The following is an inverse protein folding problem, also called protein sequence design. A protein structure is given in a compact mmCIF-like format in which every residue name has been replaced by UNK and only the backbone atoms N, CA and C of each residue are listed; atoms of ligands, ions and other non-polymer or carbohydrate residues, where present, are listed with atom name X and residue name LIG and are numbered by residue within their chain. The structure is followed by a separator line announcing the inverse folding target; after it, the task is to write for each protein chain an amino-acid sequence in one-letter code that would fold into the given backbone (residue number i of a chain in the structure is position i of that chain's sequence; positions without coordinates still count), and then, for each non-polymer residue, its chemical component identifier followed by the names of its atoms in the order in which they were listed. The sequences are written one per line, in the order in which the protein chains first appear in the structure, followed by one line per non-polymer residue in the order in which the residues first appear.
data_IF_750394942023
#
_entry.id   IF_750394942023
#
_cell.length_a   1.000
_cell.length_b   1.000
_cell.length_c   1.000
_cell.angle_alpha   90.00
_cell.angle_beta   90.00
_cell.angle_gamma   90.00
#
_symmetry.space_group_name_H-M   'P 1'
#
loop_
_entity.id
_entity.type
_entity.pdbx_description
1 polymer ?
#
# COMPACT_ATOMS: atom_id res chain seq x y z
N UNK A 1 -30.87 -9.87 -9.46
CA UNK A 1 -29.58 -8.48 -9.35
C UNK A 1 -28.69 -8.37 -8.25
N UNK A 2 -27.43 -8.39 -8.66
CA UNK A 2 -25.99 -8.32 -7.57
C UNK A 2 -26.18 -6.26 -7.57
N UNK A 3 -25.74 -6.33 -6.31
CA UNK A 3 -25.56 -4.26 -5.64
C UNK A 3 -24.19 -4.62 -5.09
N UNK A 4 -23.38 -3.80 -5.52
CA UNK A 4 -21.64 -3.79 -4.78
C UNK A 4 -22.14 -2.18 -4.79
N UNK A 5 -20.89 -2.13 -3.47
CA UNK A 5 -20.81 -1.47 -2.55
C UNK A 5 -19.23 -1.41 -2.16
N UNK A 6 -18.71 0.24 -2.30
CA UNK A 6 -17.94 0.54 -1.43
C UNK A 6 -17.89 0.87 -0.36
N UNK A 7 -16.89 0.43 0.61
CA UNK A 7 -16.95 0.91 1.95
C UNK A 7 -15.63 0.80 2.35
N UNK A 8 -15.51 1.62 4.22
CA UNK A 8 -14.18 0.92 4.31
C UNK A 8 -13.99 -0.10 5.02
N UNK A 9 -12.22 -0.66 5.48
CA UNK A 9 -12.37 -2.03 6.07
C UNK A 9 -12.56 -1.82 7.50
N UNK A 10 -12.31 -1.07 7.70
CA UNK A 10 -12.65 -0.99 9.35
C UNK A 10 -11.68 -0.94 9.92
N UNK A 11 -10.26 -0.97 9.06
CA UNK A 11 -9.00 -1.86 9.53
C UNK A 11 -8.37 0.23 10.07
N UNK A 12 -7.55 -0.30 11.34
CA UNK A 12 -6.95 0.64 12.15
C UNK A 12 -5.60 0.50 12.16
N UNK A 13 -4.93 1.84 12.53
CA UNK A 13 -3.84 2.00 12.32
C UNK A 13 -3.53 0.96 14.05
N UNK A 14 -1.98 0.12 13.64
CA UNK A 14 -1.36 -0.46 14.95
C UNK A 14 -0.08 -0.88 14.80
N UNK A 15 1.00 -1.28 15.51
CA UNK A 15 0.43 -0.59 17.00
C UNK A 15 0.51 0.83 17.17
N UNK A 16 -0.71 1.31 17.95
CA UNK A 16 -0.46 3.11 18.36
C UNK A 16 -1.32 3.10 19.73
N UNK A 17 -0.68 4.01 20.23
CA UNK A 17 -1.44 4.69 21.23
C UNK A 17 -2.79 4.90 21.10
N UNK A 18 -3.72 4.55 22.27
CA UNK A 18 -5.21 5.25 22.30
C UNK A 18 -5.41 6.44 21.39
N UNK A 19 -5.19 7.72 21.78
CA UNK A 19 -5.26 9.18 21.09
C UNK A 19 -4.11 9.09 19.72
N UNK A 20 -3.33 8.43 19.03
CA UNK A 20 -3.08 7.57 17.69
C UNK A 20 -4.01 6.69 16.93
N UNK A 21 -5.21 5.93 17.51
CA UNK A 21 -6.04 4.91 16.51
C UNK A 21 -6.62 5.78 15.82
N UNK A 22 -6.97 5.65 14.61
CA UNK A 22 -7.99 5.84 12.97
C UNK A 22 -7.69 4.77 12.16
N UNK A 23 -8.40 5.17 11.32
CA UNK A 23 -8.27 4.71 10.14
C UNK A 23 -7.25 4.70 9.12
N UNK A 24 -6.81 3.12 8.35
CA UNK A 24 -5.57 3.73 7.38
C UNK A 24 -6.22 4.49 6.65
N UNK A 25 -4.84 5.57 5.85
CA UNK A 25 -5.41 5.81 4.88
C UNK A 25 -5.19 5.47 3.68
N UNK A 26 -6.21 6.01 2.59
CA UNK A 26 -6.28 5.43 1.11
C UNK A 26 -5.26 5.76 0.80
N UNK A 27 -4.51 3.86 0.37
CA UNK A 27 -2.70 3.89 -0.31
C UNK A 27 -3.35 4.50 -2.36
N UNK A 28 -3.88 4.81 -2.47
CA UNK A 28 -4.89 4.65 -3.90
C UNK A 28 -4.75 6.66 -4.14
N UNK A 29 -4.69 6.88 -3.02
CA UNK A 29 -4.89 8.40 -3.24
C UNK A 29 -3.82 9.41 -2.81
N UNK A 30 -3.23 9.81 -3.69
CA UNK A 30 -1.74 10.55 -2.64
C UNK A 30 -1.84 11.62 -1.55
N UNK A 31 -3.05 12.19 -2.16
CA UNK A 31 -3.72 13.30 -0.83
C UNK A 31 -3.83 12.76 0.39
N UNK A 32 -4.32 11.60 0.80
CA UNK A 32 -4.44 11.06 1.49
C UNK A 32 -3.11 10.51 2.37
N UNK A 33 -1.65 10.65 2.04
CA UNK A 33 -0.76 10.38 2.15
C UNK A 33 -0.42 11.76 2.78
N UNK A 34 -0.36 12.49 1.94
CA UNK A 34 -0.26 13.86 1.84
C UNK A 34 -1.05 14.90 3.53
N UNK A 35 -1.93 14.51 3.78
CA UNK A 35 -2.33 14.63 4.83
C UNK A 35 -2.16 13.80 6.20
N UNK A 36 -1.76 12.72 6.11
CA UNK A 36 -0.60 11.99 6.76
C UNK A 36 0.78 12.72 7.31
N UNK A 37 1.26 12.66 6.24
CA UNK A 37 2.33 13.25 6.35
C UNK A 37 2.30 14.62 7.04
N UNK A 38 1.81 15.81 6.17
CA UNK A 38 1.26 16.67 7.14
C UNK A 38 1.00 17.24 8.26
N UNK A 39 0.29 16.20 9.25
CA UNK A 39 0.15 15.70 10.22
C UNK A 39 0.77 15.17 11.21
N UNK A 40 1.78 14.40 10.64
CA UNK A 40 2.94 13.23 12.09
C UNK A 40 3.91 14.39 11.45
N UNK A 41 4.60 13.54 9.79
CA UNK A 41 5.83 13.34 9.96
C UNK A 41 6.49 15.54 9.88
N UNK A 42 5.72 16.10 9.12
CA UNK A 42 5.98 17.41 8.90
C UNK A 42 6.21 18.26 9.99
N UNK A 43 4.84 17.84 11.20
CA UNK A 43 5.18 18.38 12.59
C UNK A 43 6.25 18.15 13.11
N UNK A 44 7.38 17.14 13.54
CA UNK A 44 8.01 16.45 14.09
C UNK A 44 9.19 16.94 13.05
N UNK A 45 9.46 17.37 11.72
CA UNK A 45 10.54 18.20 10.99
C UNK A 45 10.31 19.41 11.47
N UNK A 46 9.31 20.17 11.79
CA UNK A 46 8.61 21.54 12.41
C UNK A 46 9.75 21.61 13.53
N UNK A 47 9.29 20.70 14.29
CA UNK A 47 9.90 21.06 15.99
C UNK A 47 11.33 20.47 16.16
N UNK A 48 11.58 19.66 14.81
CA UNK A 48 13.10 19.50 15.26
C UNK A 48 14.13 20.78 14.57
N UNK A 49 13.69 21.43 14.26
CA UNK A 49 13.86 22.64 13.77
C UNK A 49 15.65 22.14 12.63
N UNK A 50 16.75 23.17 11.89
CA UNK A 50 17.18 22.99 11.04
C UNK A 50 18.26 22.07 11.23
N UNK A 51 18.50 21.02 9.73
CA UNK A 51 19.16 19.85 9.31
C UNK A 51 20.15 19.38 10.49
N UNK A 52 20.91 20.56 11.34
CA UNK A 52 21.81 20.39 11.67
C UNK A 52 21.78 19.50 13.32
N UNK A 53 20.07 19.84 13.49
CA UNK A 53 19.80 19.19 14.62
C UNK A 53 18.85 17.62 14.68
N UNK A 54 19.16 17.03 13.20
CA UNK A 54 18.27 16.46 12.33
C UNK A 54 18.94 14.99 12.23
N UNK A 55 20.37 15.50 12.43
CA UNK A 55 21.44 14.56 11.95
C UNK A 55 21.25 13.15 12.39
N UNK A 56 20.77 12.40 12.92
CA UNK A 56 20.22 11.07 13.79
C UNK A 56 18.93 10.68 13.06
N UNK A 57 18.23 11.44 12.34
CA UNK A 57 17.10 11.08 11.83
C UNK A 57 17.16 11.14 9.76
N UNK A 58 17.96 10.19 9.79
CA UNK A 58 18.43 9.76 8.02
C UNK A 58 17.41 8.87 7.12
N UNK A 59 16.41 8.69 7.90
CA UNK A 59 15.25 7.74 6.99
C UNK A 59 14.05 8.00 7.41
N UNK A 60 13.04 8.05 6.58
CA UNK A 60 11.69 7.68 7.04
C UNK A 60 11.22 5.73 6.58
N UNK A 61 10.82 5.10 7.21
CA UNK A 61 10.70 3.40 7.12
C UNK A 61 9.19 3.61 7.40
N UNK A 62 8.54 2.74 6.08
CA UNK A 62 7.52 2.23 6.15
C UNK A 62 7.65 0.41 5.88
N UNK A 63 7.08 0.60 7.39
CA UNK A 63 6.79 -1.06 7.84
C UNK A 63 5.86 -2.00 6.89
N UNK A 64 5.88 -3.48 7.24
CA UNK A 64 4.78 -4.31 6.76
C UNK A 64 3.66 -3.30 6.96
N UNK A 65 2.59 -4.10 6.39
CA UNK A 65 1.32 -3.66 6.25
C UNK A 65 0.36 -4.24 6.62
N UNK A 66 0.25 -5.55 6.80
CA UNK A 66 -0.14 -6.28 7.80
C UNK A 66 -1.85 -5.99 8.34
N UNK A 67 -2.44 -5.71 7.31
CA UNK A 67 -4.12 -4.97 7.79
C UNK A 67 -4.98 -5.38 6.58
N UNK A 68 -4.99 -6.41 5.67
CA UNK A 68 -5.44 -6.69 4.63
C UNK A 68 -4.99 -6.08 3.34
N UNK A 69 -6.27 -6.34 2.39
CA UNK A 69 -5.66 -6.09 1.12
C UNK A 69 -7.14 -4.47 1.12
N UNK A 70 -6.53 -3.35 0.04
CA UNK A 70 -7.17 -2.50 -0.68
C UNK A 70 -7.06 -2.82 -1.79
N UNK A 71 -8.92 -3.00 -1.96
CA UNK A 71 -9.15 -3.52 -3.16
C UNK A 71 -9.91 -2.16 -4.04
N UNK A 72 -10.38 -0.73 -3.49
CA UNK A 72 -11.16 0.02 -4.03
C UNK A 72 -10.85 1.67 -3.39
N UNK A 73 -11.11 2.46 -4.44
CA UNK A 73 -11.01 3.89 -3.70
C UNK A 73 -11.94 5.10 -4.81
N UNK A 74 -12.12 6.11 -4.14
CA UNK A 74 -13.42 6.78 -5.43
C UNK A 74 -12.71 7.02 -6.55
N UNK A 75 -11.61 6.93 -7.09
CA UNK A 75 -10.79 7.31 -8.47
C UNK A 75 -11.23 5.57 -9.29
N UNK A 76 -10.39 4.33 -8.51
CA UNK A 76 -10.59 3.08 -9.17
C UNK A 76 -11.07 2.59 -10.15
N UNK A 77 -12.23 3.12 -10.53
CA UNK A 77 -13.01 2.79 -11.64
C UNK A 77 -12.15 3.61 -12.54
N UNK A 78 -12.04 5.00 -12.89
CA UNK A 78 -11.63 6.11 -13.38
C UNK A 78 -9.92 5.74 -13.79
N UNK A 79 -9.11 5.08 -13.15
CA UNK A 79 -7.96 4.63 -13.31
C UNK A 79 -7.66 3.13 -13.53
N UNK A 80 -8.66 2.47 -13.58
CA UNK A 80 -9.01 0.98 -14.01
C UNK A 80 -9.09 0.98 -15.80
N UNK A 81 -9.99 1.89 -16.10
CA UNK A 81 -10.48 2.54 -17.36
C UNK A 81 -8.80 2.73 -17.86
N UNK A 82 -8.41 4.31 -17.40
CA UNK A 82 -7.49 4.78 -18.12
C UNK A 82 -6.07 3.48 -18.04
N UNK A 83 -6.04 2.32 -17.69
CA UNK A 83 -4.60 1.42 -17.80
C UNK A 83 -5.22 0.52 -18.51
N UNK A 84 -6.26 0.16 -18.50
CA UNK A 84 -6.43 -1.26 -18.70
C UNK A 84 -7.82 -0.98 -20.44
N UNK A 85 -8.48 0.36 -20.64
CA UNK A 85 -8.84 0.71 -22.04
C UNK A 85 -10.21 0.35 -22.05
N UNK A 86 -10.54 -0.74 -20.73
CA UNK A 86 -12.62 -1.14 -20.89
C UNK A 86 -12.80 -0.80 -19.43
N UNK A 87 -13.99 -0.56 -19.26
CA UNK A 87 -14.93 -0.17 -17.73
C UNK A 87 -14.98 -1.79 -17.49
N UNK A 88 -14.51 -1.89 -15.79
CA UNK A 88 -14.82 -2.91 -15.10
C UNK A 88 -15.77 -3.13 -15.04
N UNK A 89 -17.18 -2.55 -14.89
CA UNK A 89 -18.47 -2.56 -14.16
C UNK A 89 -18.55 -3.94 -14.80
N UNK A 90 -19.05 -4.38 -16.30
CA UNK A 90 -19.43 -6.02 -16.30
C UNK A 90 -19.06 -7.10 -15.70
N UNK A 91 -17.65 -6.81 -15.44
CA UNK A 91 -17.32 -7.91 -14.57
C UNK A 91 -17.08 -7.79 -12.67
N UNK A 92 -17.82 -6.84 -12.43
CA UNK A 92 -18.18 -6.91 -10.93
C UNK A 92 -18.65 -8.14 -10.07
N UNK A 93 -19.11 -9.16 -11.16
CA UNK A 93 -20.05 -10.66 -10.43
C UNK A 93 -18.16 -11.33 -10.10
N UNK A 94 -17.40 -11.09 -10.53
CA UNK A 94 -16.47 -11.60 -10.50
C UNK A 94 -15.71 -12.03 -8.87
N UNK A 95 -16.07 -10.63 -7.93
CA UNK A 95 -15.92 -10.09 -7.09
C UNK A 95 -16.25 -11.10 -6.25
N UNK A 96 -17.42 -11.72 -6.88
CA UNK A 96 -18.16 -12.77 -5.57
C UNK A 96 -18.02 -13.77 -6.25
N UNK A 97 -16.94 -14.53 -6.98
CA UNK A 97 -16.55 -15.79 -7.60
C UNK A 97 -17.65 -16.00 -9.19
N UNK A 98 -18.24 -15.22 -9.42
CA UNK A 98 -18.58 -15.77 -10.70
C UNK A 98 -17.89 -16.06 -12.08
N UNK A 99 -18.19 -16.62 -12.66
CA UNK A 99 -17.52 -16.27 -14.13
C UNK A 99 -18.19 -15.52 -15.02
N UNK A 100 -17.64 -14.44 -15.45
CA UNK A 100 -18.51 -13.71 -16.46
C UNK A 100 -17.93 -13.50 -17.61
N UNK A 101 -19.05 -14.07 -18.76
CA UNK A 101 -18.82 -14.77 -20.25
C UNK A 101 -17.73 -15.58 -20.30
N UNK A 102 -16.11 -16.01 -20.02
CA UNK A 102 -15.51 -16.71 -20.00
C UNK A 102 -14.84 -16.98 -18.80
N UNK A 103 -14.61 -18.26 -18.70
CA UNK A 103 -13.35 -17.98 -17.21
C UNK A 103 -11.73 -17.53 -17.90
N UNK A 104 -11.84 -17.79 -18.58
CA UNK A 104 -10.46 -17.00 -19.56
C UNK A 104 -10.48 -15.40 -19.05
N UNK A 105 -11.41 -14.63 -19.43
CA UNK A 105 -12.15 -13.46 -19.49
C UNK A 105 -12.26 -12.80 -17.68
N UNK A 106 -12.53 -13.83 -17.53
CA UNK A 106 -13.13 -13.49 -16.09
C UNK A 106 -11.23 -13.55 -15.17
N UNK A 107 -10.74 -14.00 -15.40
CA UNK A 107 -8.98 -14.57 -15.12
C UNK A 107 -8.44 -13.27 -15.04
N UNK A 108 -8.17 -13.26 -16.66
CA UNK A 108 -7.68 -11.59 -17.23
C UNK A 108 -7.99 -10.45 -16.50
N UNK A 109 -9.54 -9.90 -16.31
CA UNK A 109 -10.18 -8.96 -15.59
C UNK A 109 -9.21 -9.16 -14.19
N UNK A 110 -10.01 -10.35 -13.27
CA UNK A 110 -8.63 -10.36 -12.01
C UNK A 110 -7.38 -9.88 -11.81
N UNK A 111 -6.52 -10.14 -12.60
CA UNK A 111 -5.23 -10.17 -13.30
C UNK A 111 -4.98 -8.67 -13.37
N UNK A 112 -5.77 -8.01 -14.11
CA UNK A 112 -5.68 -6.53 -14.60
C UNK A 112 -6.66 -5.45 -13.39
N UNK A 113 -7.32 -5.98 -12.50
CA UNK A 113 -7.77 -5.80 -11.29
C UNK A 113 -6.36 -5.47 -10.29
N UNK A 114 -5.65 -6.68 -9.58
CA UNK A 114 -4.35 -6.75 -9.51
C UNK A 114 -3.41 -5.74 -9.49
N UNK A 115 -3.12 -5.80 -11.09
CA UNK A 115 -2.20 -5.01 -11.61
C UNK A 115 -2.34 -3.81 -10.95
N UNK A 116 -3.85 -2.93 -11.09
CA UNK A 116 -3.77 -1.43 -11.28
C UNK A 116 -4.25 -1.49 -9.70
N UNK A 117 -4.62 -1.77 -8.98
CA UNK A 117 -4.29 -1.84 -7.12
C UNK A 117 -2.53 -1.78 -7.35
N UNK A 118 -2.16 -2.93 -7.37
CA UNK A 118 -0.42 -2.42 -7.31
C UNK A 118 0.28 -1.59 -8.12
N UNK A 119 -0.41 -0.83 -8.87
CA UNK A 119 0.44 0.03 -9.88
C UNK A 119 0.19 1.53 -9.07
N UNK A 120 -1.44 1.56 -8.69
CA UNK A 120 -1.47 2.55 -7.74
C UNK A 120 -1.22 2.87 -6.35
N UNK A 121 -0.69 1.84 -5.37
CA UNK A 121 0.37 1.52 -4.44
C UNK A 121 1.61 2.04 -4.91
N UNK A 122 1.94 1.65 -5.44
CA UNK A 122 3.36 2.27 -6.05
C UNK A 122 3.58 3.53 -6.35
N UNK A 123 2.80 4.14 -7.23
CA UNK A 123 2.78 5.68 -8.18
C UNK A 123 2.22 6.40 -6.85
N UNK A 124 1.09 6.16 -6.02
CA UNK A 124 0.01 7.23 -4.91
C UNK A 124 0.75 7.07 -3.76
N UNK A 125 1.53 5.77 -3.48
CA UNK A 125 1.85 5.89 -1.67
C UNK A 125 3.59 5.89 -1.60
N UNK A 126 3.76 4.25 -2.36
CA UNK A 126 5.21 4.26 -1.86
C UNK A 126 6.26 5.55 -1.96
N UNK A 127 6.10 5.64 -3.64
CA UNK A 127 6.97 6.91 -4.20
C UNK A 127 6.54 7.98 -3.76
N UNK A 128 5.14 8.57 -3.38
CA UNK A 128 5.20 9.87 -2.81
C UNK A 128 6.08 9.45 -1.75
N UNK A 129 6.25 8.63 -0.81
CA UNK A 129 6.52 8.80 0.69
C UNK A 129 8.02 8.41 0.43
N UNK A 130 8.61 7.96 -0.59
CA UNK A 130 10.38 8.44 -1.05
C UNK A 130 10.43 9.96 -1.89
N UNK A 131 9.44 9.89 -2.20
CA UNK A 131 9.76 11.70 -2.69
C UNK A 131 9.86 12.93 -1.10
N UNK A 132 8.99 12.60 -0.56
CA UNK A 132 8.87 13.04 0.72
C UNK A 132 10.09 13.15 1.80
N UNK A 133 10.50 11.66 1.21
CA UNK A 133 12.08 11.56 2.41
C UNK A 133 12.70 12.40 1.66
N UNK A 134 13.64 12.28 0.08
CA UNK A 134 13.99 12.87 -0.50
C UNK A 134 14.55 14.74 -0.46
N UNK A 135 12.83 14.48 -0.25
CA UNK A 135 12.48 16.74 -0.05
C UNK A 135 13.52 17.25 1.18
N UNK A 136 13.50 15.98 2.37
CA UNK A 136 14.21 16.46 3.62
C UNK A 136 15.63 16.16 3.59
N UNK A 137 16.21 15.07 2.45
CA UNK A 137 17.49 14.57 2.81
C UNK A 137 17.88 13.17 3.61
N UNK A 138 16.58 12.42 3.87
CA UNK A 138 16.34 11.23 3.98
C UNK A 138 16.36 10.18 3.14
N UNK A 139 16.66 9.36 3.44
CA UNK A 139 16.77 7.94 2.64
C UNK A 139 15.20 7.51 3.43
N UNK A 140 14.61 6.69 1.86
CA UNK A 140 13.46 5.87 2.26
C UNK A 140 13.72 4.52 2.39
N UNK A 141 13.12 3.53 3.42
CA UNK A 141 13.51 2.10 3.76
C UNK A 141 11.66 1.61 3.88
N UNK A 142 11.63 0.54 3.13
CA UNK A 142 10.31 -0.45 3.64
C UNK A 142 10.98 -1.60 3.71
N UNK A 143 10.18 -2.52 4.77
CA UNK A 143 9.70 -3.92 4.44
C UNK A 143 8.71 -4.29 3.92
N UNK A 144 8.77 -5.00 2.84
CA UNK A 144 7.66 -4.94 1.63
C UNK A 144 7.36 -6.25 1.70
N UNK A 145 6.43 -6.48 2.92
CA UNK A 145 5.79 -7.61 3.44
C UNK A 145 4.31 -7.36 3.58
N UNK A 146 3.65 -8.47 3.52
CA UNK A 146 2.17 -8.19 3.54
C UNK A 146 1.63 -7.67 2.48
N UNK A 147 1.64 -6.75 1.72
CA UNK A 147 1.32 -5.28 1.06
C UNK A 147 0.64 -5.52 -0.03
N UNK A 148 -0.29 -6.93 0.18
CA UNK A 148 -1.54 -6.94 -1.04
C UNK A 148 -2.54 -5.84 -1.16
N UNK A 149 -2.70 -5.72 -2.68
CA UNK A 149 -2.17 -6.48 -3.81
C UNK A 149 -0.88 -6.29 -4.60
N UNK A 150 -0.07 -5.98 -3.78
CA UNK A 150 1.06 -5.53 -4.42
C UNK A 150 2.10 -6.53 -4.49
N UNK A 151 2.95 -6.90 -4.97
CA UNK A 151 4.26 -7.95 -5.00
C UNK A 151 5.65 -7.12 -4.40
N UNK A 152 5.95 -8.22 -3.33
CA UNK A 152 6.84 -7.22 -2.62
C UNK A 152 8.23 -7.20 -3.37
N UNK A 153 8.72 -7.72 -4.06
CA UNK A 153 9.72 -7.18 -5.11
C UNK A 153 9.42 -6.15 -5.77
N UNK A 154 8.17 -5.49 -5.80
CA UNK A 154 8.01 -4.44 -6.80
C UNK A 154 8.07 -3.57 -5.78
N UNK A 155 7.73 -3.97 -4.79
CA UNK A 155 7.78 -2.31 -3.45
C UNK A 155 8.88 -2.27 -3.08
N UNK A 156 9.87 -3.27 -2.42
CA UNK A 156 10.91 -3.14 -2.67
C UNK A 156 11.63 -2.96 -3.28
N UNK A 157 11.46 -2.84 -4.50
CA UNK A 157 12.67 -2.26 -5.32
C UNK A 157 12.45 -0.60 -5.82
N UNK A 158 11.24 -0.21 -5.10
CA UNK A 158 11.17 1.49 -4.85
C UNK A 158 12.12 1.89 -3.89
N UNK A 159 12.22 0.89 -3.00
CA UNK A 159 12.97 1.58 -1.42
C UNK A 159 14.40 1.84 -2.10
N UNK A 160 15.27 3.10 -1.33
CA UNK A 160 16.16 3.32 -1.25
C UNK A 160 17.51 2.22 -0.47
N UNK A 161 16.73 1.61 0.73
CA UNK A 161 17.11 0.70 1.25
C UNK A 161 15.74 -0.66 1.38
N UNK A 162 15.87 -1.49 0.92
CA UNK A 162 14.67 -2.64 1.01
C UNK A 162 14.95 -3.26 2.16
N UNK A 163 14.54 -3.77 3.21
CA UNK A 163 14.51 -4.93 4.06
C UNK A 163 13.82 -5.96 3.93
N UNK A 164 14.07 -6.97 4.51
CA UNK A 164 13.02 -7.91 4.87
C UNK A 164 13.02 -9.05 6.09
N UNK A 165 12.32 -9.10 7.03
CA UNK A 165 12.41 -10.48 7.76
C UNK A 165 13.24 -11.69 8.20
N UNK A 166 13.92 -12.06 8.58
CA UNK A 166 14.69 -13.48 8.65
C UNK A 166 13.95 -14.09 10.03
N UNK A 167 13.59 -14.98 10.14
CA UNK A 167 13.00 -15.98 11.14
C UNK A 167 13.89 -17.34 11.17
N UNK A 168 14.51 -17.30 12.54
CA UNK A 168 14.69 -18.85 12.43
C UNK A 168 13.96 -19.58 13.57
N UNK A 169 13.48 -20.55 12.86
CA UNK A 169 12.56 -21.41 13.52
C UNK A 169 13.32 -22.55 14.09
N UNK A 170 14.17 -22.58 14.70
CA UNK A 170 14.85 -24.03 15.39
C UNK A 170 14.73 -25.30 15.97
N UNK A 171 13.18 -24.69 16.70
CA UNK A 171 12.44 -26.32 16.79
C UNK A 171 11.18 -26.14 16.26
N UNK A 172 10.53 -25.85 15.27
CA UNK A 172 9.70 -26.26 14.90
C UNK A 172 9.93 -27.53 13.01
N UNK A 173 8.99 -28.50 13.56
CA UNK A 173 9.22 -29.22 12.02
C UNK A 173 8.14 -28.34 10.84
N UNK A 174 8.27 -27.27 11.13
CA UNK A 174 7.53 -25.70 9.88
C UNK A 174 9.15 -25.48 9.02
N UNK A 175 9.57 -26.25 8.84
CA UNK A 175 10.85 -25.69 7.55
C UNK A 175 10.70 -25.68 6.58
N UNK A 176 9.67 -24.83 5.70
CA UNK A 176 9.04 -24.76 4.65
C UNK A 176 8.52 -23.43 4.07
N UNK A 177 8.84 -22.44 5.11
CA UNK A 177 8.84 -20.61 4.05
C UNK A 177 10.01 -20.12 4.48
N UNK A 178 11.00 -19.91 3.50
CA UNK A 178 11.98 -19.37 2.59
C UNK A 178 11.71 -18.62 1.85
N UNK A 179 10.81 -17.21 2.09
CA UNK A 179 10.50 -16.47 1.44
C UNK A 179 11.93 -16.21 0.49
#
# INVERSE_FOLDING_TARGET
IMRFVSRTTGQTTRPAPTPGHGFETDKFNPESYEKHWNNFQQKLLDRIGPRELSSSWTRIHLDSWEMSSQNWSKSFQEEFINRRGYDPKPFYPAYAGMVVDSLEKTERFLWDLRKTAQELVIENYVEVIKAKAHEHDMAYSNQPYDMNPAGNLDLGSVADIPSCEFWDYRNSDLVDSLY
#
